data_IF_800462206197
#
_entry.id   IF_800462206197
#
_cell.length_a   1.000
_cell.length_b   1.000
_cell.length_c   1.000
_cell.angle_alpha   90.00
_cell.angle_beta   90.00
_cell.angle_gamma   90.00
#
_symmetry.space_group_name_H-M   'P 1'
#
loop_
_entity.id
_entity.type
_entity.pdbx_description
1 polymer ?
#
# COMPACT_ATOMS: atom_id res chain seq x y z
N UNK A 1 -11.39 -24.36 -9.24
CA UNK A 1 -9.97 -23.29 -9.49
C UNK A 1 -9.66 -22.84 -9.02
N UNK A 2 -8.56 -23.02 -7.98
CA UNK A 2 -7.84 -22.05 -7.15
C UNK A 2 -7.54 -20.83 -7.72
N UNK A 3 -8.13 -19.67 -7.25
CA UNK A 3 -7.60 -18.53 -7.74
C UNK A 3 -6.40 -17.84 -7.28
N UNK A 4 -5.42 -18.06 -8.39
CA UNK A 4 -3.85 -17.56 -7.68
C UNK A 4 -3.99 -16.24 -7.16
N UNK A 5 -3.60 -15.97 -6.13
CA UNK A 5 -3.60 -14.49 -5.77
C UNK A 5 -1.86 -13.54 -6.25
N UNK A 6 -1.89 -12.41 -7.12
CA UNK A 6 -0.91 -12.25 -7.42
C UNK A 6 -0.63 -10.83 -6.85
N UNK A 7 0.43 -10.51 -6.62
CA UNK A 7 0.72 -9.39 -5.34
C UNK A 7 1.61 -7.93 -6.18
N UNK A 8 1.33 -7.43 -6.32
CA UNK A 8 1.79 -5.96 -7.19
C UNK A 8 2.68 -4.77 -6.22
N UNK A 9 3.09 -4.32 -7.06
CA UNK A 9 3.68 -2.79 -5.98
C UNK A 9 2.70 -1.79 -5.07
N UNK A 10 1.39 -1.70 -5.72
CA UNK A 10 0.02 -1.66 -4.93
C UNK A 10 0.07 -2.24 -4.05
N UNK A 11 -0.31 -3.40 -3.73
CA UNK A 11 -0.50 -4.25 -2.28
C UNK A 11 0.32 -3.82 -1.24
N UNK A 12 1.40 -3.62 -1.86
CA UNK A 12 2.20 -2.63 -0.77
C UNK A 12 1.89 -1.55 0.16
N UNK A 13 1.43 -0.82 -1.06
CA UNK A 13 0.54 0.44 -0.49
C UNK A 13 -0.28 0.53 0.27
N UNK A 14 -1.25 -0.65 -0.02
CA UNK A 14 -3.13 -0.95 0.50
C UNK A 14 -2.36 -1.49 2.02
N UNK A 15 -1.68 -2.55 1.76
CA UNK A 15 -1.01 -3.05 3.46
C UNK A 15 -0.79 -2.08 4.53
N UNK A 16 0.53 -1.57 3.39
CA UNK A 16 0.99 -0.47 5.07
C UNK A 16 -0.51 0.78 5.04
N UNK A 17 -1.11 0.76 4.27
CA UNK A 17 -1.90 2.26 4.43
C UNK A 17 -3.38 1.38 5.52
N UNK A 18 -3.69 0.36 5.50
CA UNK A 18 -4.28 -0.52 6.50
C UNK A 18 -4.08 -0.62 7.92
N UNK A 19 -2.62 -0.94 7.65
CA UNK A 19 -1.55 -1.40 9.07
C UNK A 19 -1.67 0.32 9.72
N UNK A 20 -1.48 1.23 9.14
CA UNK A 20 -1.03 2.85 9.66
C UNK A 20 -2.06 3.10 10.18
N UNK A 21 -3.91 2.44 9.78
CA UNK A 21 -5.01 3.35 9.82
C UNK A 21 -5.28 2.42 11.26
N UNK A 22 -5.13 0.84 11.00
CA UNK A 22 -5.02 0.37 12.75
C UNK A 22 -4.10 0.84 13.79
N UNK A 23 -2.88 1.08 13.70
CA UNK A 23 -1.91 1.18 14.28
C UNK A 23 -1.10 2.64 14.52
N UNK A 24 -1.64 3.69 14.69
CA UNK A 24 -1.72 4.94 13.87
C UNK A 24 0.19 6.01 14.70
N UNK A 25 0.29 5.00 15.80
CA UNK A 25 1.23 5.42 16.58
C UNK A 25 2.69 4.38 16.02
N UNK A 26 3.38 5.57 15.35
CA UNK A 26 4.37 5.33 14.37
C UNK A 26 5.54 4.17 15.55
N UNK A 27 5.20 4.50 17.07
CA UNK A 27 6.28 3.67 17.66
C UNK A 27 5.83 2.14 18.47
N UNK A 28 4.48 2.06 17.44
CA UNK A 28 4.16 0.44 17.37
C UNK A 28 4.63 -0.30 16.41
N UNK A 29 5.32 0.56 15.36
CA UNK A 29 5.54 -0.42 14.04
C UNK A 29 6.94 -1.45 14.09
N UNK A 30 6.52 -2.01 15.04
CA UNK A 30 8.11 -2.93 15.56
C UNK A 30 7.31 -4.11 16.22
N UNK A 31 7.83 -5.91 15.87
CA UNK A 31 7.50 -6.74 16.79
C UNK A 31 7.19 -6.82 17.57
N UNK A 32 8.40 -5.99 18.75
CA UNK A 32 8.41 -6.52 20.38
C UNK A 32 7.01 -5.58 20.78
N UNK A 33 6.47 -4.58 19.82
CA UNK A 33 5.25 -3.32 21.11
C UNK A 33 3.73 -4.53 20.15
N UNK A 34 4.13 -5.14 19.21
CA UNK A 34 2.70 -5.54 18.90
C UNK A 34 2.83 -7.21 19.09
N UNK A 35 3.84 -7.36 19.98
CA UNK A 35 3.67 -9.32 20.47
C UNK A 35 2.45 -9.69 21.21
N UNK A 36 1.78 -8.72 21.64
CA UNK A 36 0.57 -8.96 22.62
C UNK A 36 -0.59 -8.66 21.48
N UNK A 37 -0.42 -8.48 20.36
CA UNK A 37 -1.32 -8.29 19.33
C UNK A 37 -1.05 -9.05 18.17
N UNK A 38 -1.29 -10.08 18.00
CA UNK A 38 -1.34 -11.26 17.15
C UNK A 38 -1.33 -10.57 15.65
N UNK A 39 -2.95 -10.09 15.18
CA UNK A 39 -3.18 -9.93 14.09
C UNK A 39 -2.48 -8.83 13.64
N UNK A 40 -2.15 -7.26 14.00
CA UNK A 40 -1.71 -6.38 13.89
C UNK A 40 0.39 -6.94 13.91
N UNK A 41 0.74 -7.48 13.76
CA UNK A 41 2.27 -8.09 14.38
C UNK A 41 2.12 -9.28 13.01
N UNK A 42 1.14 -10.07 12.56
CA UNK A 42 1.12 -11.19 11.21
C UNK A 42 1.12 -9.34 10.32
N UNK A 43 0.24 -8.38 9.99
CA UNK A 43 0.18 -7.68 9.47
C UNK A 43 1.61 -7.08 9.38
N UNK A 44 2.28 -6.76 9.93
CA UNK A 44 3.59 -5.82 9.69
C UNK A 44 4.78 -7.31 9.54
N UNK A 45 4.73 -8.14 9.46
CA UNK A 45 5.23 -8.94 8.83
C UNK A 45 5.04 -9.13 7.39
N UNK A 46 3.89 -9.28 6.95
CA UNK A 46 3.27 -9.45 5.41
C UNK A 46 3.88 -8.12 4.87
N UNK A 47 3.67 -6.82 5.53
CA UNK A 47 4.54 -5.54 5.10
C UNK A 47 5.73 -5.81 5.01
N UNK A 48 6.66 -6.35 6.11
CA UNK A 48 8.16 -6.72 5.73
C UNK A 48 8.56 -7.14 5.00
N UNK A 49 7.70 -8.46 4.15
CA UNK A 49 7.76 -9.62 2.87
C UNK A 49 7.94 -8.69 2.00
N UNK A 50 6.77 -8.21 1.51
CA UNK A 50 6.49 -7.43 0.66
C UNK A 50 7.56 -5.98 0.07
N UNK A 51 8.19 -5.52 0.98
CA UNK A 51 9.01 -4.31 1.21
C UNK A 51 10.49 -5.21 0.76
N UNK A 52 10.74 -6.38 1.54
CA UNK A 52 11.64 -6.81 0.68
C UNK A 52 11.55 -7.53 -0.88
N UNK A 53 10.16 -8.28 -1.11
CA UNK A 53 9.73 -8.05 -2.55
C UNK A 53 10.30 -7.47 -3.21
N UNK A 54 9.66 -6.49 -3.13
CA UNK A 54 9.91 -5.12 -4.10
C UNK A 54 10.97 -4.57 -3.97
N UNK A 55 12.26 -4.89 -3.21
CA UNK A 55 13.44 -3.66 -2.83
C UNK A 55 12.92 -2.83 -2.17
N UNK A 56 12.13 -2.52 -1.09
CA UNK A 56 12.40 -1.12 -1.18
C UNK A 56 13.05 -1.04 0.19
N UNK A 57 13.49 -1.57 0.80
CA UNK A 57 14.03 -1.64 2.57
C UNK A 57 15.11 -0.56 1.92
N UNK A 58 15.24 0.57 3.16
CA UNK A 58 16.23 1.37 3.68
C UNK A 58 17.83 0.82 3.76
N UNK A 59 17.91 -0.58 3.90
CA UNK A 59 19.34 -0.86 3.89
C UNK A 59 19.51 -1.50 2.79
N UNK A 60 19.83 -1.21 1.84
CA UNK A 60 20.18 -1.87 0.69
C UNK A 60 21.75 -2.44 0.73
N UNK A 61 22.38 -1.88 1.73
CA UNK A 61 23.64 -2.65 2.05
C UNK A 61 23.76 -3.67 2.70
N UNK A 62 23.74 -5.07 2.29
CA UNK A 62 25.02 -5.73 2.30
C UNK A 62 24.42 -7.36 1.41
N UNK A 63 25.49 -7.22 0.69
CA UNK A 63 25.56 -8.37 -0.64
C UNK A 63 25.19 -9.48 0.32
N UNK A 64 24.33 -10.00 -0.74
CA UNK A 64 24.08 -11.60 -0.82
C UNK A 64 23.56 -12.85 0.32
N UNK A 65 23.63 -12.54 1.27
CA UNK A 65 23.45 -13.36 2.37
C UNK A 65 22.27 -12.76 2.95
N UNK A 66 21.35 -13.62 2.84
CA UNK A 66 20.06 -13.79 3.29
C UNK A 66 19.94 -14.15 5.18
N UNK A 67 20.45 -13.75 5.98
CA UNK A 67 20.49 -14.15 7.30
C UNK A 67 20.04 -12.99 8.32
N UNK A 68 19.03 -12.34 8.05
CA UNK A 68 17.96 -11.59 9.01
C UNK A 68 17.19 -10.98 8.48
N UNK A 69 16.19 -11.56 7.28
CA UNK A 69 14.88 -11.08 7.29
C UNK A 69 14.00 -10.69 8.05
N UNK A 70 14.46 -10.31 8.98
CA UNK A 70 13.43 -9.67 10.13
C UNK A 70 13.73 -8.30 10.35
N UNK A 71 14.22 -7.49 10.09
CA UNK A 71 13.61 -5.90 10.47
C UNK A 71 12.96 -5.70 11.79
N UNK A 72 13.29 -5.75 12.82
CA UNK A 72 12.12 -6.05 13.75
C UNK A 72 11.71 -4.50 14.08
N UNK A 73 11.95 -3.28 13.43
CA UNK A 73 11.72 -1.91 13.22
C UNK A 73 11.39 -1.59 12.09
N UNK A 74 10.04 -1.64 11.60
CA UNK A 74 9.78 -0.75 10.51
C UNK A 74 9.71 0.45 9.92
N UNK A 75 9.51 1.17 10.70
CA UNK A 75 9.42 2.93 10.66
C UNK A 75 10.41 3.45 9.98
N UNK A 76 11.70 2.55 10.05
CA UNK A 76 12.98 3.31 8.89
C UNK A 76 12.40 2.39 7.24
N UNK A 77 11.64 1.63 7.09
CA UNK A 77 11.10 1.54 6.25
C UNK A 77 9.85 1.66 5.28
N UNK A 78 8.94 1.91 6.48
CA UNK A 78 7.50 2.45 5.57
C UNK A 78 7.89 4.27 5.54
N UNK A 79 8.21 4.79 6.57
CA UNK A 79 8.37 6.33 5.87
C UNK A 79 8.67 6.40 4.48
N UNK A 80 9.96 5.91 4.56
CA UNK A 80 10.26 6.26 3.02
C UNK A 80 9.51 6.36 2.49
N UNK A 81 8.69 5.14 2.29
CA UNK A 81 7.47 4.73 0.96
C UNK A 81 6.21 5.85 1.45
N UNK A 82 5.87 5.99 2.39
CA UNK A 82 4.82 6.95 2.69
C UNK A 82 5.13 8.39 2.55
N UNK A 83 6.62 9.08 2.52
CA UNK A 83 7.15 10.28 2.22
C UNK A 83 7.46 10.28 0.42
N UNK A 84 7.63 9.24 -0.01
CA UNK A 84 8.66 8.86 -1.54
C UNK A 84 10.03 9.27 -1.35
N UNK A 85 10.74 9.36 -0.21
CA UNK A 85 12.19 9.36 -0.16
C UNK A 85 12.86 8.18 -1.15
N UNK A 86 12.27 7.41 -1.29
CA UNK A 86 12.85 6.20 -2.14
C UNK A 86 12.72 6.11 -3.48
N UNK A 87 11.98 7.17 -4.25
CA UNK A 87 11.86 7.86 -5.61
C UNK A 87 13.80 8.68 -6.18
N UNK A 88 13.95 9.09 -4.72
CA UNK A 88 15.68 9.97 -5.45
C UNK A 88 16.82 8.71 -5.48
N UNK A 89 16.06 7.63 -4.65
CA UNK A 89 17.75 6.95 -5.49
C UNK A 89 17.81 5.95 -6.54
N UNK A 90 16.51 6.11 -7.45
CA UNK A 90 16.48 5.70 -8.67
C UNK A 90 17.05 6.63 -9.58
N UNK A 91 17.29 5.74 -11.30
CA UNK A 91 17.47 6.88 -12.37
C UNK A 91 16.09 6.79 -13.17
N UNK A 92 16.02 8.25 -13.26
CA UNK A 92 14.64 8.56 -14.14
C UNK A 92 14.33 7.99 -15.43
N UNK A 93 15.58 6.98 -15.96
CA UNK A 93 14.79 5.96 -16.51
C UNK A 93 14.16 4.88 -16.58
N UNK A 94 13.93 4.62 -15.19
CA UNK A 94 12.90 3.61 -14.42
C UNK A 94 11.38 3.84 -14.99
N UNK A 95 11.14 5.03 -14.81
CA UNK A 95 10.06 6.04 -14.46
C UNK A 95 9.78 6.14 -16.10
N UNK A 96 9.92 4.97 -17.41
CA UNK A 96 9.48 5.18 -18.94
C UNK A 96 7.99 4.98 -19.03
N UNK A 97 7.92 4.32 -18.80
CA UNK A 97 5.93 3.88 -18.38
C UNK A 97 5.30 4.64 -17.45
N UNK A 98 5.75 5.30 -16.54
CA UNK A 98 4.67 6.38 -15.89
C UNK A 98 4.99 8.00 -16.50
N UNK A 99 6.27 8.74 -17.48
CA UNK A 99 5.95 9.08 -18.25
C UNK A 99 5.23 9.19 -19.36
N UNK A 100 5.12 7.62 -20.43
CA UNK A 100 4.16 7.96 -21.72
C UNK A 100 2.58 7.98 -20.73
N UNK A 101 2.36 7.14 -19.10
CA UNK A 101 0.80 7.29 -19.20
C UNK A 101 0.48 8.62 -18.80
N UNK A 102 1.88 9.57 -18.12
CA UNK A 102 1.48 10.89 -17.63
C UNK A 102 1.05 11.88 -19.01
N UNK A 103 1.96 11.46 -20.32
CA UNK A 103 1.94 11.77 -21.22
C UNK A 103 0.03 11.83 -22.06
N UNK A 104 0.01 10.28 -22.48
CA UNK A 104 -1.55 10.18 -23.00
C UNK A 104 -2.62 10.54 -22.28
N UNK A 105 -2.38 10.93 -20.80
CA UNK A 105 -3.14 11.31 -19.72
C UNK A 105 -3.53 12.65 -19.78
N UNK A 106 -2.76 13.85 -20.18
CA UNK A 106 -2.64 15.35 -19.83
C UNK A 106 -3.27 15.28 -21.93
N UNK A 107 -2.80 14.50 -22.60
CA UNK A 107 -3.32 14.87 -24.24
C UNK A 107 -4.84 14.28 -24.06
N UNK A 108 -5.23 13.64 -23.55
CA UNK A 108 -6.34 13.52 -23.23
C UNK A 108 -6.85 14.22 -22.97
N UNK A 109 -6.53 15.49 -22.23
CA UNK A 109 -7.31 16.61 -21.35
C UNK A 109 -7.02 17.64 -22.21
N UNK A 110 -6.51 17.55 -23.66
CA UNK A 110 -5.88 18.58 -23.81
C UNK A 110 -5.26 19.86 -23.21
N UNK A 111 -4.23 18.87 -21.98
CA UNK A 111 -3.17 19.60 -22.01
C UNK A 111 -1.92 19.96 -22.54
N UNK A 112 -1.50 21.27 -22.53
CA UNK A 112 -0.79 21.62 -23.37
C UNK A 112 0.63 21.54 -22.56
N UNK A 113 0.85 20.89 -22.16
CA UNK A 113 2.35 20.20 -21.22
C UNK A 113 3.02 19.71 -21.80
N UNK A 114 4.30 19.78 -22.56
CA UNK A 114 5.07 19.04 -23.25
C UNK A 114 6.68 19.20 -22.65
N UNK A 115 6.32 18.19 -21.48
CA UNK A 115 8.18 18.61 -21.44
C UNK A 115 8.41 17.21 -20.66
N UNK A 116 9.01 16.46 -20.14
CA UNK A 116 9.84 15.26 -19.15
C UNK A 116 9.70 15.81 -18.20
N UNK A 117 9.35 14.69 -16.95
CA UNK A 117 9.03 14.26 -15.73
C UNK A 117 10.12 14.61 -14.84
N UNK A 118 10.42 15.31 -14.29
CA UNK A 118 11.79 15.18 -13.08
C UNK A 118 11.28 14.41 -11.56
N UNK A 119 12.60 14.24 -11.41
CA UNK A 119 12.95 13.14 -10.12
C UNK A 119 12.16 14.05 -8.87
N UNK A 120 12.03 15.19 -8.95
CA UNK A 120 11.90 16.22 -8.02
C UNK A 120 10.39 16.79 -8.04
N UNK A 121 9.83 16.31 -9.06
CA UNK A 121 8.37 17.19 -9.58
C UNK A 121 7.64 15.25 -9.02
N UNK A 122 8.23 14.59 -9.29
CA UNK A 122 7.96 12.93 -9.00
C UNK A 122 7.57 12.81 -7.20
N UNK A 123 8.91 13.24 -6.74
CA UNK A 123 8.74 13.57 -5.26
C UNK A 123 7.99 13.87 -4.46
N UNK A 124 7.80 15.39 -4.93
CA UNK A 124 7.11 16.51 -4.57
C UNK A 124 5.37 15.85 -4.41
N UNK A 125 4.94 14.83 -5.79
CA UNK A 125 3.76 15.48 -6.19
C UNK A 125 2.96 13.48 -5.10
N UNK A 126 4.19 12.68 -5.15
CA UNK A 126 4.13 11.30 -4.57
C UNK A 126 2.74 11.65 -3.23
N UNK A 127 3.74 12.19 -2.26
CA UNK A 127 3.08 11.84 -0.64
C UNK A 127 1.48 12.43 -1.07
N UNK A 128 1.12 13.47 -2.11
CA UNK A 128 -0.08 14.08 -2.35
C UNK A 128 -1.23 13.14 -2.89
N UNK A 129 -0.28 12.47 -3.86
CA UNK A 129 -1.46 11.20 -3.84
C UNK A 129 -1.34 10.10 -2.92
N UNK A 130 -0.31 9.99 -2.23
CA UNK A 130 -0.58 8.70 -1.01
C UNK A 130 -2.04 9.17 0.03
N UNK A 131 -1.67 10.77 0.48
CA UNK A 131 -2.70 11.38 1.15
C UNK A 131 -3.98 11.35 0.59
N UNK A 132 -4.25 11.47 -0.53
CA UNK A 132 -5.38 11.69 -1.33
C UNK A 132 -5.81 9.88 -1.32
N UNK A 133 -5.22 9.02 -1.40
CA UNK A 133 -5.65 7.50 -1.38
C UNK A 133 -6.19 7.29 0.09
N UNK A 134 -5.79 7.54 1.37
CA UNK A 134 -5.87 7.61 2.67
C UNK A 134 -7.59 7.67 2.61
N UNK A 135 -7.49 9.16 2.14
CA UNK A 135 -9.32 10.09 2.45
C UNK A 135 -9.95 9.20 1.54
N UNK A 136 -9.43 8.62 0.35
CA UNK A 136 -10.28 8.01 -0.58
C UNK A 136 -10.67 6.42 0.66
N UNK A 137 -9.75 5.89 1.04
CA UNK A 137 -10.03 4.93 1.93
C UNK A 137 -10.80 5.17 3.09
N UNK A 138 -10.78 6.04 3.65
CA UNK A 138 -12.31 6.67 4.48
C UNK A 138 -12.96 7.04 4.53
N UNK A 139 -13.01 7.56 3.21
CA UNK A 139 -14.63 7.57 2.73
C UNK A 139 -15.47 6.65 2.03
N UNK A 140 -14.26 5.70 1.57
CA UNK A 140 -15.20 4.06 1.26
C UNK A 140 -15.36 3.54 2.31
N UNK A 141 -14.16 3.42 3.51
CA UNK A 141 -14.52 2.44 4.77
C UNK A 141 -15.33 3.10 5.69
N UNK A 142 -16.06 4.35 5.25
CA UNK A 142 -16.74 5.04 6.56
C UNK A 142 -17.88 4.23 7.24
N UNK A 143 -18.45 3.49 6.82
CA UNK A 143 -19.07 2.33 7.52
C UNK A 143 -18.63 1.42 8.11
N UNK A 144 -17.15 0.99 7.68
CA UNK A 144 -16.20 0.08 8.23
C UNK A 144 -16.48 -0.11 9.76
N UNK A 145 -16.64 -1.09 10.70
CA UNK A 145 -16.42 -1.24 11.83
C UNK A 145 -18.24 -1.50 12.70
N UNK A 146 -19.31 -0.69 11.93
CA UNK A 146 -20.44 -0.98 12.38
C UNK A 146 -21.11 -2.57 12.63
N UNK A 147 -20.90 -2.25 14.25
CA UNK A 147 -21.70 -3.90 14.75
C UNK A 147 -22.95 -3.93 14.83
N UNK A 148 -23.54 -3.09 15.29
CA UNK A 148 -24.79 -3.28 15.35
C UNK A 148 -25.50 -2.07 14.26
N UNK A 149 -26.77 -2.24 13.55
CA UNK A 149 -27.55 -1.41 12.66
C UNK A 149 -28.69 -1.85 12.58
N UNK A 150 -29.50 -2.41 13.57
CA UNK A 150 -30.66 -2.76 14.22
C UNK A 150 -31.60 -1.14 14.47
N UNK A 151 -31.08 -0.34 14.32
CA UNK A 151 -32.14 0.76 14.37
C UNK A 151 -32.49 1.23 12.82
N UNK A 152 -34.01 1.72 12.60
CA UNK A 152 -34.12 2.05 11.10
C UNK A 152 -33.83 3.27 11.08
N UNK A 153 -32.97 4.29 11.71
CA UNK A 153 -32.16 5.35 11.26
C UNK A 153 -30.78 5.11 10.89
N UNK A 154 -30.49 4.49 11.82
CA UNK A 154 -28.72 3.57 11.59
C UNK A 154 -28.98 3.13 10.95
N UNK A 155 -29.86 2.21 9.97
CA UNK A 155 -29.80 1.66 8.59
C UNK A 155 -29.48 2.32 7.79
N UNK A 156 -31.05 3.45 7.41
CA UNK A 156 -31.02 4.79 6.89
C UNK A 156 -29.78 5.34 6.67
N UNK A 157 -28.47 5.84 7.68
CA UNK A 157 -27.70 6.28 7.52
C UNK A 157 -26.58 5.67 6.71
N UNK A 158 -26.27 4.49 7.10
CA UNK A 158 -25.56 2.95 6.70
C UNK A 158 -25.60 3.15 5.09
N UNK A 159 -27.41 3.01 4.75
CA UNK A 159 -27.14 2.83 3.13
C UNK A 159 -27.22 4.11 2.57
N UNK A 160 -27.45 5.58 3.24
CA UNK A 160 -27.32 6.46 2.50
C UNK A 160 -25.77 6.69 2.19
N UNK A 161 -24.71 6.80 3.11
CA UNK A 161 -23.36 6.68 2.90
C UNK A 161 -22.78 5.74 2.20
N UNK A 162 -23.20 4.63 2.23
CA UNK A 162 -22.57 3.53 1.25
C UNK A 162 -22.91 3.76 -0.07
N UNK A 163 -24.64 3.94 -0.41
CA UNK A 163 -24.87 4.96 -1.64
C UNK A 163 -23.75 5.93 -2.43
N UNK A 164 -22.89 6.58 -1.86
CA UNK A 164 -22.28 7.72 -2.12
C UNK A 164 -20.76 7.27 -2.07
N UNK A 165 -20.32 5.95 -1.31
CA UNK A 165 -19.00 5.72 -1.50
C UNK A 165 -18.66 4.70 -2.62
N UNK A 166 -20.06 4.25 -2.89
CA UNK A 166 -20.09 3.25 -3.85
C UNK A 166 -19.70 3.70 -5.25
N UNK A 167 -20.07 5.12 -5.59
CA UNK A 167 -19.87 6.03 -6.85
C UNK A 167 -18.40 5.88 -6.58
N UNK A 168 -17.64 5.66 -5.80
CA UNK A 168 -16.00 6.16 -5.82
C UNK A 168 -15.72 4.66 -5.83
N UNK A 169 -16.45 3.62 -5.69
CA UNK A 169 -15.32 2.17 -5.16
C UNK A 169 -14.35 1.44 -6.46
N UNK A 170 -14.78 2.00 -7.69
CA UNK A 170 -14.12 1.98 -9.18
C UNK A 170 -13.79 3.10 -9.71
N UNK A 171 -13.87 4.43 -9.72
CA UNK A 171 -13.00 5.49 -10.24
C UNK A 171 -11.91 5.79 -9.39
N UNK A 172 -11.35 5.41 -8.80
CA UNK A 172 -9.65 5.80 -8.81
C UNK A 172 -8.20 4.67 -9.04
N UNK A 173 -8.98 3.95 -10.11
CA UNK A 173 -8.06 2.83 -11.01
C UNK A 173 -7.02 3.42 -11.39
N UNK A 174 -6.79 4.69 -12.20
CA UNK A 174 -5.89 5.86 -12.68
C UNK A 174 -4.67 5.90 -11.14
N UNK A 175 -5.45 6.04 -10.09
CA UNK A 175 -4.67 6.44 -9.03
C UNK A 175 -3.44 5.44 -8.60
N UNK A 176 -4.42 4.32 -8.44
CA UNK A 176 -3.71 3.07 -8.20
C UNK A 176 -2.98 2.61 -9.38
N UNK A 177 -3.03 2.35 -10.19
CA UNK A 177 -1.98 2.53 -11.83
C UNK A 177 -0.71 3.61 -11.28
N UNK A 178 -1.56 4.67 -11.30
CA UNK A 178 0.44 5.62 -11.40
C UNK A 178 1.23 5.61 -9.84
N UNK A 179 0.57 4.82 -8.55
CA UNK A 179 0.96 4.36 -7.47
C UNK A 179 1.84 3.08 -7.77
N UNK A 180 1.44 2.35 -8.32
CA UNK A 180 2.17 1.11 -8.86
C UNK A 180 3.43 1.29 -9.97
N UNK A 181 3.05 2.09 -10.67
CA UNK A 181 4.32 2.61 -11.83
C UNK A 181 5.28 3.16 -10.74
N UNK A 182 4.88 4.07 -9.89
CA UNK A 182 6.16 4.54 -8.87
C UNK A 182 7.12 4.21 -7.97
N UNK A 183 6.06 2.72 -7.36
CA UNK A 183 6.40 2.22 -6.52
C UNK A 183 7.39 0.93 -7.22
N UNK A 184 6.88 0.14 -8.06
CA UNK A 184 7.35 -1.09 -8.49
C UNK A 184 6.99 -0.53 -10.18
N UNK A 185 8.01 -0.09 -10.89
CA UNK A 185 8.41 0.49 -12.22
C UNK A 185 8.73 -0.31 -13.40
N UNK A 186 9.38 -1.42 -12.69
CA UNK A 186 9.53 -2.54 -13.39
C UNK A 186 8.63 -4.02 -13.41
N UNK A 187 7.66 -3.12 -13.18
CA UNK A 187 6.45 -4.15 -13.10
C UNK A 187 6.58 -6.12 -12.88
N UNK A 188 7.35 -6.00 -11.20
CA UNK A 188 7.07 -7.03 -10.56
C UNK A 188 5.99 -7.80 -10.08
N UNK A 189 5.65 -8.94 -10.39
CA UNK A 189 4.57 -9.54 -9.81
C UNK A 189 5.24 -10.98 -9.01
N UNK A 190 4.30 -11.02 -8.05
CA UNK A 190 5.17 -12.15 -6.84
C UNK A 190 3.22 -12.84 -6.73
N UNK A 191 3.23 -14.18 -7.02
CA UNK A 191 2.36 -15.12 -6.46
C UNK A 191 2.78 -15.56 -4.85
N UNK A 192 1.69 -15.53 -4.18
CA UNK A 192 1.76 -15.90 -2.41
C UNK A 192 2.29 -17.09 -2.21
N UNK A 193 2.61 -18.38 -3.40
CA UNK A 193 3.76 -18.93 -3.37
C UNK A 193 5.42 -18.86 -3.04
N UNK A 194 5.72 -17.92 -4.13
CA UNK A 194 6.64 -17.06 -4.04
C UNK A 194 7.29 -16.66 -3.28
N UNK A 195 6.13 -15.49 -1.97
CA UNK A 195 6.44 -14.68 -1.05
C UNK A 195 6.53 -15.48 0.25
N UNK A 196 5.88 -16.94 0.17
CA UNK A 196 6.13 -17.75 1.18
C UNK A 196 7.61 -18.26 1.19
N UNK A 197 7.88 -18.78 0.09
CA UNK A 197 9.07 -19.29 -0.15
C UNK A 197 10.18 -19.06 -0.47
N UNK A 198 10.07 -17.76 -1.25
CA UNK A 198 11.63 -16.49 -0.56
C UNK A 198 11.38 -15.42 0.03
N UNK A 199 10.35 -15.18 0.49
CA UNK A 199 10.22 -13.66 1.02
C UNK A 199 9.29 -13.83 2.67
N UNK A 200 9.45 -15.29 3.42
CA UNK A 200 8.91 -15.25 4.44
C UNK A 200 7.64 -14.82 4.79
N UNK A 201 6.64 -14.67 3.58
CA UNK A 201 5.22 -13.98 3.79
C UNK A 201 4.18 -15.03 4.78
N UNK A 202 3.86 -14.39 5.76
CA UNK A 202 2.87 -15.58 6.90
C UNK A 202 1.81 -15.93 6.18
N UNK A 203 1.41 -16.79 6.22
CA UNK A 203 0.24 -17.55 5.91
C UNK A 203 -1.47 -17.36 6.34
N UNK A 204 -0.99 -16.87 7.69
CA UNK A 204 -1.78 -16.76 9.10
C UNK A 204 -3.34 -16.16 7.99
N UNK A 205 -4.58 -16.97 8.16
CA UNK A 205 -5.94 -15.93 8.08
C UNK A 205 -6.08 -15.09 8.87
N UNK A 206 -6.41 -13.68 8.74
CA UNK A 206 -6.04 -12.40 9.56
C UNK A 206 -7.45 -12.39 9.47
N UNK A 207 -8.66 -12.85 8.81
CA UNK A 207 -10.21 -12.57 9.05
C UNK A 207 -10.47 -13.58 10.35
N UNK A 208 -9.72 -14.45 10.68
CA UNK A 208 -9.83 -15.43 11.92
C UNK A 208 -9.22 -14.94 12.79
N UNK A 209 -8.17 -14.73 12.96
CA UNK A 209 -7.33 -14.10 13.95
C UNK A 209 -8.29 -12.49 14.23
N UNK A 210 -8.37 -12.13 13.38
CA UNK A 210 -9.32 -10.77 13.84
C UNK A 210 -10.67 -11.05 14.90
N UNK A 211 -11.20 -11.97 13.86
CA UNK A 211 -12.46 -12.59 15.09
C UNK A 211 -12.29 -12.95 16.42
N UNK A 212 -10.91 -13.98 16.80
CA UNK A 212 -10.90 -14.55 17.82
C UNK A 212 -9.96 -13.41 19.01
N UNK A 213 -9.43 -12.50 18.54
CA UNK A 213 -8.91 -11.22 18.93
C UNK A 213 -9.87 -10.15 19.38
N UNK A 214 -11.07 -10.01 18.98
CA UNK A 214 -12.11 -9.16 19.26
C UNK A 214 -12.98 -9.42 20.76
#
# INVERSE_FOLDING_TARGET
METIEIFKGITVIDKILEFVALTPDEKHWNYKALGDNMPRLIRLKQINSLLHAFSLTANRNILGKATNYLNPDLRADINPILGGDFITNRSLDTYHELADFVKCFLQERNSGMDRDIRVMELRFIYPKMINYKIKLREIIGFNSGWMEASMPFALFHILLTDSISANLKDKYGDLDHVLELIINPAGLAFTEKELIEKFNYPKDDLHQLDLENY
#
